data_IF_753255087377
#
_entry.id   IF_753255087377
#
_cell.length_a   1.000
_cell.length_b   1.000
_cell.length_c   1.000
_cell.angle_alpha   90.00
_cell.angle_beta   90.00
_cell.angle_gamma   90.00
#
_symmetry.space_group_name_H-M   'P 1'
#
loop_
_entity.id
_entity.type
_entity.pdbx_description
1 polymer ?
#
# COMPACT_ATOMS: atom_id res chain seq x y z
N UNK A 1 -23.79 -3.15 -23.05
CA UNK A 1 -23.46 -2.01 -21.99
C UNK A 1 -23.27 -2.95 -20.29
N UNK A 2 -24.23 -3.37 -19.98
CA UNK A 2 -23.98 -3.50 -18.46
C UNK A 2 -22.96 -4.73 -18.30
N UNK A 3 -22.96 -6.23 -18.39
CA UNK A 3 -21.93 -6.61 -18.43
C UNK A 3 -20.78 -6.44 -19.37
N UNK A 4 -20.82 -5.88 -20.39
CA UNK A 4 -19.20 -5.59 -20.88
C UNK A 4 -18.51 -4.02 -20.21
N UNK A 5 -19.20 -3.21 -20.06
CA UNK A 5 -18.73 -1.93 -19.69
C UNK A 5 -19.17 -1.76 -17.77
N UNK A 6 -20.61 -1.89 -17.78
CA UNK A 6 -20.23 -1.34 -16.20
C UNK A 6 -19.83 -2.82 -15.49
N UNK A 7 -20.04 -3.99 -15.13
CA UNK A 7 -18.85 -4.98 -14.52
C UNK A 7 -17.46 -4.26 -14.65
N UNK A 8 -16.75 -4.66 -15.30
CA UNK A 8 -15.27 -4.37 -15.60
C UNK A 8 -14.84 -3.00 -14.66
N UNK A 9 -16.10 -2.10 -15.15
CA UNK A 9 -15.90 -0.22 -14.66
C UNK A 9 -16.08 -0.55 -13.24
N UNK A 10 -16.88 -1.32 -12.50
CA UNK A 10 -17.06 -1.60 -11.60
C UNK A 10 -16.08 -2.15 -10.71
N UNK A 11 -15.88 -3.17 -11.53
CA UNK A 11 -14.35 -4.19 -10.70
C UNK A 11 -12.78 -2.85 -10.80
N UNK A 12 -12.94 -2.56 -11.93
CA UNK A 12 -11.59 -1.71 -11.72
C UNK A 12 -11.66 -0.73 -10.53
N UNK A 13 -12.54 0.03 -10.88
CA UNK A 13 -13.04 1.19 -9.90
C UNK A 13 -13.27 0.76 -8.45
N UNK A 14 -13.18 0.03 -7.86
CA UNK A 14 -13.57 -0.61 -6.43
C UNK A 14 -11.97 -1.27 -6.21
N UNK A 15 -11.04 -1.76 -7.34
CA UNK A 15 -9.78 -2.17 -6.84
C UNK A 15 -8.96 -1.23 -7.16
N UNK A 16 -9.02 -0.36 -7.58
CA UNK A 16 -7.64 1.06 -7.92
C UNK A 16 -8.46 1.80 -6.50
N UNK A 17 -9.70 2.30 -6.21
CA UNK A 17 -10.19 2.45 -4.62
C UNK A 17 -9.42 2.23 -3.69
N UNK A 18 -9.82 0.81 -3.33
CA UNK A 18 -9.13 0.07 -2.27
C UNK A 18 -7.49 0.02 -2.63
N UNK A 19 -6.98 -0.42 -3.32
CA UNK A 19 -5.53 0.10 -3.55
C UNK A 19 -4.77 1.14 -2.79
N UNK A 20 -5.69 2.30 -3.39
CA UNK A 20 -5.01 4.11 -3.33
C UNK A 20 -5.47 3.97 -1.85
N UNK A 21 -6.59 3.66 -0.71
CA UNK A 21 -7.07 4.05 0.11
C UNK A 21 -5.89 2.88 1.18
N UNK A 22 -6.12 1.23 1.12
CA UNK A 22 -5.80 0.80 2.13
C UNK A 22 -3.85 1.11 2.53
N UNK A 23 -3.34 1.16 0.88
CA UNK A 23 -1.77 1.34 1.19
C UNK A 23 -1.29 2.43 1.41
N UNK A 24 -2.42 3.37 1.79
CA UNK A 24 -1.96 5.08 2.07
C UNK A 24 -2.43 5.05 3.17
N UNK A 25 -3.38 4.58 4.14
CA UNK A 25 -3.90 4.41 5.19
C UNK A 25 -3.17 3.59 6.04
N UNK A 26 -2.91 3.65 7.61
CA UNK A 26 -2.57 2.89 8.43
C UNK A 26 -3.05 2.93 10.17
N UNK A 27 -3.03 2.86 11.15
CA UNK A 27 -3.65 3.02 12.15
C UNK A 27 -1.78 3.82 12.89
N UNK A 28 -0.81 3.61 11.96
CA UNK A 28 0.39 4.66 12.85
C UNK A 28 0.47 5.36 11.43
N UNK A 29 0.05 5.62 10.89
CA UNK A 29 0.52 6.98 9.54
C UNK A 29 0.33 7.90 10.20
N UNK A 30 1.17 8.95 9.30
CA UNK A 30 2.32 10.17 9.72
C UNK A 30 1.40 11.16 9.11
N UNK A 31 1.19 12.44 9.34
CA UNK A 31 0.78 13.37 8.65
C UNK A 31 2.23 14.38 8.60
N UNK A 32 2.76 14.98 7.79
CA UNK A 32 3.74 15.82 7.82
C UNK A 32 3.26 16.86 7.06
N UNK A 33 3.39 17.93 7.61
CA UNK A 33 3.60 19.51 7.28
C UNK A 33 4.82 19.93 6.35
N UNK A 34 4.55 21.00 5.56
CA UNK A 34 5.43 21.23 4.76
C UNK A 34 6.92 21.25 4.86
N UNK A 35 7.14 21.41 6.73
CA UNK A 35 8.26 21.77 6.83
C UNK A 35 9.78 20.33 7.03
N UNK A 36 8.77 19.34 7.35
CA UNK A 36 9.00 17.79 8.00
C UNK A 36 8.90 16.87 6.45
N UNK A 37 8.29 17.45 5.12
CA UNK A 37 7.53 16.43 4.30
C UNK A 37 8.98 16.10 3.66
N UNK A 38 9.21 15.17 2.96
CA UNK A 38 10.36 14.67 1.87
C UNK A 38 9.56 13.99 1.24
N UNK A 39 10.09 13.40 -0.39
CA UNK A 39 9.46 12.21 -0.86
C UNK A 39 9.35 11.07 -0.31
N UNK A 40 10.85 10.63 0.13
CA UNK A 40 11.52 9.53 0.56
C UNK A 40 10.73 9.37 1.95
N UNK A 41 10.39 10.47 2.74
CA UNK A 41 9.49 10.30 4.12
C UNK A 41 8.02 10.09 3.47
N UNK A 42 7.75 10.76 2.45
CA UNK A 42 6.06 10.35 2.49
C UNK A 42 5.93 8.91 1.66
N UNK A 43 6.99 7.86 0.93
CA UNK A 43 6.88 6.89 0.29
C UNK A 43 7.31 6.14 1.50
N UNK A 44 7.37 5.95 2.18
CA UNK A 44 7.60 5.32 3.77
C UNK A 44 6.35 5.10 4.41
N UNK A 45 5.74 5.97 4.30
CA UNK A 45 4.26 6.32 5.12
C UNK A 45 3.40 5.42 4.16
N UNK A 46 3.77 5.02 3.24
CA UNK A 46 3.02 3.59 2.26
C UNK A 46 2.92 2.21 3.18
N UNK A 47 2.30 1.36 2.78
CA UNK A 47 2.41 0.28 3.68
C UNK A 47 1.98 -0.99 2.83
N UNK A 48 3.01 -1.87 3.05
CA UNK A 48 2.68 -3.13 1.96
C UNK A 48 1.67 -3.91 2.60
N UNK A 49 0.73 -4.47 2.27
CA UNK A 49 -0.43 -5.19 2.43
C UNK A 49 -0.31 -6.88 1.69
N UNK A 50 0.03 -7.80 2.59
CA UNK A 50 -0.28 -8.79 2.68
C UNK A 50 -1.55 -9.38 2.16
N UNK A 51 -2.17 -9.84 0.83
CA UNK A 51 -3.81 -10.01 1.07
C UNK A 51 -3.80 -11.93 0.29
N UNK A 52 -2.44 -12.84 0.80
CA UNK A 52 -2.07 -13.72 0.75
C UNK A 52 -1.55 -14.12 -0.33
N UNK A 53 -0.63 -15.43 -1.15
CA UNK A 53 -0.35 -15.61 -2.05
C UNK A 53 -0.38 -15.52 -3.40
N UNK A 54 -1.60 -16.20 -3.51
CA UNK A 54 -2.46 -16.14 -4.82
C UNK A 54 -2.89 -14.95 -5.32
N UNK A 55 -2.89 -13.68 -4.61
CA UNK A 55 -3.78 -12.67 -4.57
C UNK A 55 -2.71 -11.32 -4.96
N UNK A 56 -1.25 -11.39 -3.87
CA UNK A 56 -0.16 -10.95 -3.83
C UNK A 56 0.19 -11.21 -5.62
N UNK A 57 0.20 -12.41 -6.03
CA UNK A 57 0.63 -13.06 -7.32
C UNK A 57 0.20 -12.05 -8.78
N UNK A 58 -1.57 -12.45 -8.47
CA UNK A 58 -2.70 -11.81 -9.19
C UNK A 58 -1.94 -10.44 -9.61
N UNK A 59 -1.49 -10.19 -8.45
CA UNK A 59 -1.82 -8.31 -8.83
C UNK A 59 -0.17 -8.08 -9.15
N UNK A 60 0.84 -8.86 -9.37
CA UNK A 60 1.87 -8.86 -10.06
C UNK A 60 3.25 -7.97 -8.81
N UNK A 61 2.93 -8.58 -7.26
CA UNK A 61 2.84 -8.35 -6.25
C UNK A 61 2.88 -6.27 -5.80
N UNK A 62 1.96 -5.79 -6.70
CA UNK A 62 1.89 -4.53 -6.63
C UNK A 62 1.25 -4.28 -5.23
N UNK A 63 0.71 -4.41 -4.46
CA UNK A 63 -0.06 -4.65 -3.24
C UNK A 63 1.04 -4.71 -1.69
N UNK A 64 1.62 -6.00 -2.13
CA UNK A 64 2.85 -6.15 -1.03
C UNK A 64 4.21 -5.88 -1.34
N UNK A 65 4.34 -4.90 -2.51
CA UNK A 65 5.63 -4.35 -2.57
C UNK A 65 5.37 -2.77 -2.89
N UNK A 66 4.18 -2.45 -2.45
CA UNK A 66 3.74 -0.95 -2.78
C UNK A 66 4.73 0.28 -2.29
N UNK A 67 5.67 0.31 -1.14
CA UNK A 67 6.47 1.06 -0.85
C UNK A 67 7.79 0.85 -1.76
N UNK A 68 8.16 -0.10 -2.48
CA UNK A 68 9.48 0.17 -3.49
C UNK A 68 9.07 0.25 -4.83
N UNK A 69 7.04 0.32 -5.11
CA UNK A 69 6.67 1.21 -6.33
C UNK A 69 6.49 2.38 -5.83
N UNK A 70 6.67 3.05 -4.88
CA UNK A 70 6.57 4.70 -4.76
C UNK A 70 8.42 4.83 -4.21
N UNK A 71 8.99 4.27 -3.50
CA UNK A 71 10.07 4.67 -3.64
C UNK A 71 10.73 4.78 -4.88
N UNK A 72 10.78 3.60 -5.79
CA UNK A 72 11.40 3.56 -6.99
C UNK A 72 10.72 3.09 -8.71
N UNK A 73 9.09 3.73 -8.70
CA UNK A 73 8.17 3.66 -9.95
C UNK A 73 8.79 3.86 -11.01
N UNK A 74 10.14 4.68 -11.28
CA UNK A 74 10.75 4.62 -12.95
C UNK A 74 12.14 3.91 -12.99
N UNK A 75 12.48 2.92 -11.65
CA UNK A 75 13.61 2.01 -11.93
C UNK A 75 13.32 0.51 -11.26
N UNK A 76 12.33 0.56 -10.76
CA UNK A 76 12.16 -0.93 -10.33
C UNK A 76 10.53 -1.14 -11.12
N UNK A 77 10.79 -2.28 -12.41
CA UNK A 77 8.90 -2.41 -13.34
C UNK A 77 8.18 -3.51 -11.84
N UNK A 78 7.10 -3.16 -12.16
CA UNK A 78 6.09 -4.55 -11.36
C UNK A 78 6.44 -5.93 -11.14
N UNK A 79 7.21 -6.57 -12.27
CA UNK A 79 7.42 -7.83 -12.35
C UNK A 79 8.86 -8.23 -11.57
N UNK A 80 9.45 -6.84 -10.31
CA UNK A 80 10.49 -6.98 -9.57
C UNK A 80 10.53 -6.89 -8.51
N UNK A 81 9.01 -6.06 -8.38
CA UNK A 81 8.55 -5.81 -7.13
C UNK A 81 9.05 -6.59 -5.59
N UNK A 82 8.54 -7.70 -6.34
CA UNK A 82 8.85 -8.65 -4.71
C UNK A 82 10.35 -8.99 -4.61
N UNK A 83 11.31 -9.02 -5.31
CA UNK A 83 12.73 -9.65 -5.21
C UNK A 83 13.16 -8.06 -4.75
N UNK A 84 12.81 -6.60 -5.13
CA UNK A 84 13.41 -6.05 -4.60
C UNK A 84 12.80 -5.24 -3.50
N UNK A 85 11.70 -5.73 -3.09
CA UNK A 85 10.85 -4.99 -1.71
C UNK A 85 11.78 -6.17 -0.78
N UNK A 86 12.49 -7.58 -1.00
CA UNK A 86 13.16 -8.44 -0.44
C UNK A 86 14.46 -7.60 0.02
N UNK A 87 15.30 -6.83 -1.12
CA UNK A 87 16.43 -6.39 -1.03
C UNK A 87 16.36 -4.97 -0.07
N UNK A 88 15.12 -4.40 0.02
CA UNK A 88 14.65 -3.23 0.90
C UNK A 88 14.61 -4.03 1.84
N UNK A 89 14.24 -4.27 2.42
CA UNK A 89 13.89 -5.10 3.51
C UNK A 89 14.95 -5.21 4.69
N UNK A 90 15.99 -6.47 3.68
CA UNK A 90 17.38 -6.62 4.36
C UNK A 90 17.92 -5.66 4.43
N UNK A 91 18.22 -4.83 3.75
CA UNK A 91 19.28 -3.00 3.82
C UNK A 91 19.06 -2.82 5.30
N UNK A 92 17.58 -2.38 5.10
CA UNK A 92 16.96 -2.05 6.36
C UNK A 92 17.31 -2.79 7.63
N UNK A 93 17.42 -3.69 7.91
CA UNK A 93 17.69 -4.53 8.46
C UNK A 93 19.21 -4.61 9.15
N UNK A 94 19.99 -5.19 7.86
CA UNK A 94 21.79 -4.75 8.08
C UNK A 94 21.78 -3.33 8.79
N UNK A 95 21.25 -2.17 7.88
CA UNK A 95 21.38 -0.71 8.89
C UNK A 95 20.22 -0.10 10.08
N UNK A 96 19.62 -1.36 10.89
CA UNK A 96 18.70 -1.42 12.10
C UNK A 96 17.88 -0.34 12.17
N UNK A 97 17.05 0.13 10.70
CA UNK A 97 16.33 0.84 10.44
C UNK A 97 15.08 -0.31 10.09
N UNK A 98 14.50 -0.97 10.29
CA UNK A 98 13.35 -1.83 10.24
C UNK A 98 12.15 -1.28 10.70
N UNK A 99 12.65 -0.66 11.68
CA UNK A 99 11.00 -0.02 12.50
C UNK A 99 10.19 1.25 11.33
N UNK A 100 10.86 1.52 10.11
CA UNK A 100 10.53 2.71 9.17
C UNK A 100 9.65 1.72 8.42
N UNK A 101 9.30 0.59 8.25
CA UNK A 101 8.82 0.32 6.98
C UNK A 101 8.13 -0.96 7.49
N UNK A 102 6.86 -0.29 6.69
CA UNK A 102 5.24 -1.00 7.50
C UNK A 102 4.57 -1.96 6.78
N UNK A 103 4.70 -3.34 6.81
CA UNK A 103 4.11 -4.36 6.95
C UNK A 103 2.89 -5.19 7.20
N UNK A 104 1.75 -5.20 7.01
CA UNK A 104 0.43 -5.38 7.27
C UNK A 104 -0.56 -6.79 6.66
N UNK A 105 -0.85 -7.49 7.60
CA UNK A 105 -1.18 -8.96 7.13
C UNK A 105 -2.66 -8.65 7.08
N UNK A 106 -3.09 -8.45 5.77
CA UNK A 106 -4.52 -8.50 5.26
C UNK A 106 -5.33 -9.55 4.23
N UNK A 107 -5.30 -10.96 4.56
CA UNK A 107 -5.93 -11.47 4.19
C UNK A 107 -7.26 -11.34 3.65
N UNK A 108 -7.86 -10.50 4.40
CA UNK A 108 -9.41 -10.42 4.87
C UNK A 108 -9.56 -8.51 4.20
N UNK A 109 -8.62 -8.52 3.38
CA UNK A 109 -8.86 -7.24 2.56
C UNK A 109 -10.58 -6.28 2.09
N UNK A 110 -10.96 -7.24 2.39
CA UNK A 110 -12.58 -7.14 1.82
C UNK A 110 -13.26 -6.33 2.69
N UNK A 111 -13.13 -6.95 4.08
CA UNK A 111 -13.84 -6.67 5.52
C UNK A 111 -12.60 -5.82 6.06
N UNK A 112 -11.54 -5.41 5.72
CA UNK A 112 -10.73 -3.84 6.49
C UNK A 112 -11.48 -3.11 5.47
N UNK A 113 -11.45 -2.66 4.44
CA UNK A 113 -11.87 -1.67 3.79
C UNK A 113 -13.00 -1.66 3.96
N UNK A 114 -14.26 -2.20 3.95
CA UNK A 114 -15.13 -1.39 4.95
C UNK A 114 -15.33 -1.48 6.69
N UNK A 115 -14.39 -2.05 6.99
CA UNK A 115 -13.87 -1.65 8.23
C UNK A 115 -13.03 -0.04 8.35
N UNK A 116 -12.44 0.11 7.76
CA UNK A 116 -12.06 1.44 7.48
C UNK A 116 -12.68 2.49 7.20
N UNK A 117 -13.78 2.02 6.14
CA UNK A 117 -14.83 2.90 6.34
C UNK A 117 -15.45 3.57 7.30
N UNK A 118 -16.00 2.52 8.19
CA UNK A 118 -16.76 2.48 9.59
C UNK A 118 -16.02 3.19 9.97
N UNK A 119 -14.79 3.17 10.32
CA UNK A 119 -13.57 3.49 11.92
C UNK A 119 -13.00 5.16 11.16
N UNK A 120 -12.58 5.08 9.90
CA UNK A 120 -11.65 6.64 9.67
C UNK A 120 -12.38 7.24 8.63
N UNK A 121 -13.71 7.26 8.02
CA UNK A 121 -14.65 7.51 7.24
C UNK A 121 -13.92 9.08 6.76
N UNK A 122 -12.81 8.86 5.78
CA UNK A 122 -12.25 10.49 5.01
C UNK A 122 -11.45 11.03 5.64
N UNK A 123 -11.67 11.25 7.35
CA UNK A 123 -11.47 12.01 8.08
C UNK A 123 -10.14 12.04 8.37
N UNK A 124 -8.85 13.07 8.45
CA UNK A 124 -7.46 12.96 9.29
C UNK A 124 -7.79 12.57 10.51
N UNK A 125 -7.27 11.58 11.27
CA UNK A 125 -7.48 11.32 12.78
C UNK A 125 -6.13 12.53 12.75
N UNK A 126 -6.50 13.65 13.35
CA UNK A 126 -5.54 14.67 14.20
C UNK A 126 -4.50 13.73 15.13
N UNK A 127 -5.08 12.45 15.52
CA UNK A 127 -3.76 11.81 16.93
C UNK A 127 -2.84 11.04 15.47
N UNK A 128 -2.94 11.52 14.29
CA UNK A 128 -2.14 10.48 13.23
C UNK A 128 -0.84 11.49 12.86
#
# INVERSE_FOLDING_TARGET
>A
FAVVCMMPWLVLSFWLFMVTYLQHHSDDGKLYTDDTWTFTRGAFETVDRDYGTWVNRMTHHMMDGHVVHHLFFNKVPHYRLEEATSALQKGLEEEGVSHIYKKIDTFDFTQEIVKQFDDNWFFIDEKQ
#
